data_IF_916806412385
#
_entry.id   IF_916806412385
#
_cell.length_a   1.000
_cell.length_b   1.000
_cell.length_c   1.000
_cell.angle_alpha   90.00
_cell.angle_beta   90.00
_cell.angle_gamma   90.00
#
_symmetry.space_group_name_H-M   'P 1'
#
loop_
_entity.id
_entity.type
_entity.pdbx_description
1 polymer ?
#
# COMPACT_ATOMS: atom_id res chain seq x y z
N UNK A 1 -8.89 23.24 -24.26
CA UNK A 1 -7.91 22.81 -25.16
C UNK A 1 -7.22 21.60 -24.82
N UNK A 2 -6.77 21.16 -23.95
CA UNK A 2 -6.19 20.20 -23.33
C UNK A 2 -6.67 18.92 -23.21
N UNK A 3 -8.11 19.12 -22.71
CA UNK A 3 -9.09 17.91 -22.15
C UNK A 3 -9.74 17.92 -23.78
N UNK A 4 -10.18 18.57 -24.39
CA UNK A 4 -10.75 18.05 -25.60
C UNK A 4 -9.63 17.25 -26.57
N UNK A 5 -8.19 17.46 -26.31
CA UNK A 5 -6.87 16.42 -26.97
C UNK A 5 -6.92 15.19 -26.39
N UNK A 6 -7.14 15.33 -24.91
CA UNK A 6 -7.23 13.81 -24.36
C UNK A 6 -8.26 12.91 -24.34
N UNK A 7 -9.50 13.64 -24.99
CA UNK A 7 -10.80 13.16 -25.31
C UNK A 7 -10.55 12.53 -27.08
N UNK A 8 -10.08 13.49 -28.05
CA UNK A 8 -9.77 13.32 -28.99
C UNK A 8 -8.60 11.72 -29.04
N UNK A 9 -7.85 11.57 -28.25
CA UNK A 9 -6.64 10.55 -28.73
C UNK A 9 -7.40 9.11 -28.01
N UNK A 10 -8.25 8.99 -27.21
CA UNK A 10 -9.20 8.60 -26.27
C UNK A 10 -10.41 7.89 -27.34
N UNK A 11 -10.88 8.56 -28.60
CA UNK A 11 -11.64 8.07 -29.40
C UNK A 11 -10.96 7.57 -30.93
N UNK A 12 -9.42 8.12 -31.22
CA UNK A 12 -9.36 7.63 -32.39
C UNK A 12 -8.97 5.79 -32.80
N UNK A 13 -9.53 5.69 -33.94
CA UNK A 13 -9.83 4.71 -34.74
C UNK A 13 -8.47 3.82 -34.72
N UNK A 14 -8.16 2.79 -34.08
CA UNK A 14 -7.32 2.19 -34.03
C UNK A 14 -7.71 0.88 -34.86
N UNK A 15 -6.61 0.13 -35.72
CA UNK A 15 -7.05 -0.94 -36.38
C UNK A 15 -6.89 -2.27 -35.74
N UNK A 16 -6.98 -2.49 -34.38
CA UNK A 16 -7.30 -3.39 -33.42
C UNK A 16 -7.55 -3.36 -32.55
N UNK A 17 -9.04 -3.88 -31.99
CA UNK A 17 -10.10 -3.71 -31.07
C UNK A 17 -9.56 -3.61 -29.63
N UNK A 18 -8.21 -4.47 -29.57
CA UNK A 18 -7.65 -4.39 -28.32
C UNK A 18 -6.42 -3.64 -27.61
N UNK A 19 -6.05 -2.80 -28.23
CA UNK A 19 -5.63 -1.72 -28.04
C UNK A 19 -6.16 -0.81 -27.51
N UNK A 20 -6.25 -0.25 -26.07
CA UNK A 20 -6.57 0.91 -26.33
C UNK A 20 -5.79 1.92 -25.56
N UNK A 21 -5.17 2.85 -26.12
CA UNK A 21 -4.18 3.64 -25.69
C UNK A 21 -5.11 5.23 -24.85
N UNK A 22 -4.14 4.85 -23.78
CA UNK A 22 -4.74 6.24 -22.95
C UNK A 22 -3.43 7.03 -22.80
N UNK A 23 -3.97 8.72 -22.68
CA UNK A 23 -2.70 9.23 -22.73
C UNK A 23 -2.62 10.32 -21.31
N UNK A 24 -1.46 10.54 -20.58
CA UNK A 24 -1.46 11.22 -19.19
C UNK A 24 -0.97 12.61 -19.84
N UNK A 25 -1.51 14.13 -19.09
CA UNK A 25 -0.75 15.07 -19.59
C UNK A 25 -0.69 16.02 -17.87
N UNK A 26 0.01 16.63 -18.09
CA UNK A 26 0.25 17.51 -17.50
C UNK A 26 0.56 19.15 -18.05
N UNK A 27 0.12 20.05 -17.19
CA UNK A 27 0.49 21.27 -17.84
C UNK A 27 0.38 22.60 -16.22
N UNK A 28 1.71 23.33 -16.87
CA UNK A 28 1.37 24.71 -16.52
C UNK A 28 1.48 25.94 -16.99
N UNK A 29 0.94 27.09 -16.43
CA UNK A 29 0.61 28.48 -17.38
C UNK A 29 1.72 29.18 -16.53
N UNK A 30 2.31 29.71 -17.89
CA UNK A 30 3.28 31.05 -17.63
C UNK A 30 2.80 32.42 -17.81
N UNK A 31 3.07 33.12 -17.19
CA UNK A 31 4.15 33.46 -16.16
C UNK A 31 3.28 33.14 -14.47
N UNK A 32 1.88 32.08 -14.62
CA UNK A 32 0.98 32.11 -13.41
C UNK A 32 1.82 31.32 -11.90
N UNK A 33 2.71 30.48 -12.53
CA UNK A 33 3.05 29.49 -11.95
C UNK A 33 4.49 29.33 -11.79
N UNK A 34 5.42 29.94 -12.95
CA UNK A 34 6.76 29.42 -12.62
C UNK A 34 7.06 30.91 -13.44
N UNK A 35 8.41 31.67 -13.09
CA UNK A 35 9.06 32.61 -13.67
C UNK A 35 10.57 32.32 -14.87
N UNK A 36 10.96 30.89 -14.60
CA UNK A 36 11.72 30.16 -15.79
C UNK A 36 11.22 29.20 -16.30
N UNK A 37 11.81 28.80 -17.64
CA UNK A 37 11.13 27.71 -18.14
C UNK A 37 12.20 26.38 -17.15
N UNK A 38 12.55 25.84 -16.26
CA UNK A 38 12.98 25.16 -15.39
C UNK A 38 11.79 25.20 -14.52
N UNK A 39 11.13 26.03 -14.01
CA UNK A 39 9.97 26.15 -12.81
C UNK A 39 9.37 25.37 -13.86
N UNK A 40 9.00 25.93 -14.55
CA UNK A 40 7.61 25.99 -15.85
C UNK A 40 7.50 24.52 -16.08
N UNK A 41 8.33 23.79 -16.26
CA UNK A 41 9.02 22.28 -16.10
C UNK A 41 8.25 21.24 -15.02
N UNK A 42 9.19 21.66 -14.39
CA UNK A 42 8.92 21.28 -13.26
C UNK A 42 7.52 20.96 -12.51
N UNK A 43 6.78 22.03 -12.71
CA UNK A 43 5.21 22.52 -12.34
C UNK A 43 4.55 21.78 -13.22
N UNK A 44 4.97 21.46 -14.80
CA UNK A 44 3.78 20.67 -15.69
C UNK A 44 4.35 19.11 -15.28
N UNK A 45 5.32 18.43 -14.89
CA UNK A 45 6.05 17.49 -14.62
C UNK A 45 5.12 16.94 -13.51
N UNK A 46 5.27 18.21 -12.38
CA UNK A 46 4.39 17.82 -11.09
C UNK A 46 2.74 17.30 -11.22
N UNK A 47 2.33 18.24 -12.10
CA UNK A 47 0.57 18.11 -12.11
C UNK A 47 0.69 16.25 -13.56
N UNK A 48 1.48 16.10 -14.19
CA UNK A 48 1.48 14.86 -15.13
C UNK A 48 1.51 13.78 -13.68
N UNK A 49 2.73 13.97 -13.11
CA UNK A 49 2.54 12.97 -11.90
C UNK A 49 1.12 12.63 -11.26
N UNK A 50 0.60 13.67 -10.62
CA UNK A 50 -0.55 13.33 -10.60
C UNK A 50 -1.55 12.66 -11.02
N UNK A 51 -1.44 13.30 -12.45
CA UNK A 51 -2.74 12.44 -13.22
C UNK A 51 -1.88 11.02 -13.42
N UNK A 52 -1.04 10.43 -13.26
CA UNK A 52 -0.81 9.13 -13.40
C UNK A 52 -0.71 8.48 -12.47
N UNK A 53 -0.48 9.29 -10.89
CA UNK A 53 -1.18 8.49 -9.17
C UNK A 53 -2.82 8.02 -9.52
N UNK A 54 -3.74 9.06 -10.09
CA UNK A 54 -5.58 9.13 -10.50
C UNK A 54 -5.85 7.90 -11.23
N UNK A 55 -5.02 7.12 -11.51
CA UNK A 55 -5.25 6.19 -12.86
C UNK A 55 -5.06 6.04 -14.00
N UNK A 56 -3.96 6.65 -14.47
CA UNK A 56 -2.82 6.95 -15.67
C UNK A 56 -3.85 7.71 -16.96
N UNK A 57 -5.10 8.03 -16.46
CA UNK A 57 -5.98 8.68 -17.96
C UNK A 57 -6.17 9.55 -17.76
N UNK A 58 -5.91 10.96 -18.03
CA UNK A 58 -6.14 12.42 -18.18
C UNK A 58 -5.68 13.69 -18.12
N UNK A 59 -5.85 14.86 -17.74
CA UNK A 59 -5.24 16.01 -18.06
C UNK A 59 -5.35 16.78 -16.78
N UNK A 60 -4.35 17.28 -16.55
CA UNK A 60 -4.35 18.19 -15.00
C UNK A 60 -3.51 19.24 -15.20
N UNK A 61 -4.19 20.46 -14.73
CA UNK A 61 -3.29 21.79 -14.55
C UNK A 61 -2.30 21.59 -13.36
N UNK A 62 -1.25 22.47 -13.01
CA UNK A 62 -0.62 22.59 -12.33
C UNK A 62 -1.46 23.59 -10.89
N UNK A 63 -1.58 23.77 -10.15
CA UNK A 63 -2.01 24.09 -8.92
C UNK A 63 -0.95 24.38 -7.68
N UNK A 64 -0.82 25.05 -7.07
CA UNK A 64 -0.28 25.82 -5.72
C UNK A 64 -0.75 24.68 -4.57
N UNK A 65 0.09 24.06 -4.41
CA UNK A 65 -0.47 22.75 -3.30
C UNK A 65 0.05 21.61 -3.42
N UNK A 66 -0.21 21.03 -4.98
CA UNK A 66 0.27 19.98 -5.75
C UNK A 66 1.70 19.45 -4.90
N UNK A 67 2.48 18.64 -3.97
CA UNK A 67 3.63 18.42 -4.03
C UNK A 67 3.78 17.36 -4.81
N UNK A 68 4.96 17.40 -5.12
CA UNK A 68 5.66 16.42 -6.02
C UNK A 68 6.15 15.50 -4.61
N UNK A 69 4.77 13.92 -4.56
CA UNK A 69 5.34 13.76 -3.72
C UNK A 69 7.42 13.06 -4.49
N UNK A 70 7.84 12.78 -3.17
CA UNK A 70 9.23 12.78 -3.32
C UNK A 70 10.04 11.55 -4.48
N UNK A 71 9.86 12.01 -5.88
CA UNK A 71 10.70 10.94 -6.85
C UNK A 71 11.42 10.39 -6.27
N UNK A 72 11.12 8.86 -5.58
CA UNK A 72 11.94 8.15 -5.28
C UNK A 72 12.27 7.73 -6.81
N UNK A 73 14.28 8.37 -6.25
CA UNK A 73 14.62 8.35 -7.57
C UNK A 73 15.10 6.87 -7.85
N UNK A 74 14.54 6.12 -7.40
CA UNK A 74 15.12 4.54 -7.40
C UNK A 74 14.07 3.93 -8.87
N UNK A 75 12.98 4.61 -9.34
CA UNK A 75 12.49 3.81 -10.44
C UNK A 75 11.26 2.64 -10.04
N UNK A 76 11.21 2.89 -9.03
CA UNK A 76 9.93 1.74 -8.15
C UNK A 76 8.90 2.76 -8.13
N UNK A 77 7.58 2.15 -8.61
CA UNK A 77 6.01 2.08 -7.98
C UNK A 77 6.03 1.87 -6.53
N UNK A 78 5.44 2.65 -5.64
CA UNK A 78 5.40 2.44 -4.33
C UNK A 78 4.00 1.11 -4.39
N UNK A 79 3.48 0.92 -5.12
CA UNK A 79 3.10 -0.32 -5.79
C UNK A 79 3.62 -1.48 -5.79
N UNK A 80 4.77 -1.32 -6.50
CA UNK A 80 5.41 -2.34 -7.09
C UNK A 80 6.37 -3.04 -6.06
N UNK A 81 6.88 -1.96 -5.15
CA UNK A 81 7.42 -2.42 -4.32
C UNK A 81 6.75 -3.50 -2.89
N UNK A 82 5.69 -2.95 -3.07
CA UNK A 82 4.65 -3.46 -2.05
C UNK A 82 4.07 -4.98 -2.33
N UNK A 83 3.35 -4.68 -3.46
CA UNK A 83 3.61 -6.26 -4.11
C UNK A 83 4.54 -7.22 -4.65
N UNK A 84 5.74 -7.23 -4.15
CA UNK A 84 7.33 -7.31 -4.51
C UNK A 84 7.84 -8.07 -3.20
N UNK A 85 7.51 -7.46 -1.81
CA UNK A 85 8.31 -7.31 -0.62
C UNK A 85 7.93 -9.43 -0.50
N UNK A 86 9.05 -9.85 -0.15
CA UNK A 86 9.29 -11.28 0.18
C UNK A 86 8.35 -11.20 1.56
N UNK A 87 7.23 -11.53 1.32
CA UNK A 87 6.65 -11.80 2.68
C UNK A 87 5.28 -11.53 2.47
N UNK A 88 4.14 -11.48 3.20
CA UNK A 88 3.11 -11.49 3.86
C UNK A 88 2.81 -10.15 4.43
N UNK A 89 2.78 -8.85 3.94
CA UNK A 89 2.46 -7.55 4.12
C UNK A 89 0.93 -7.09 4.52
N UNK A 90 0.69 -6.33 6.25
CA UNK A 90 -0.15 -5.68 5.92
C UNK A 90 -0.01 -4.24 6.53
N UNK A 91 -1.14 -3.64 6.24
CA UNK A 91 -0.93 -1.96 7.22
C UNK A 91 -2.46 -1.81 7.62
N UNK A 92 -2.26 -1.61 9.03
CA UNK A 92 -3.57 -1.52 9.98
C UNK A 92 -3.25 -0.32 10.77
N UNK A 93 -4.72 0.27 11.24
CA UNK A 93 -4.73 1.03 12.59
C UNK A 93 -4.17 0.87 13.41
N UNK A 94 -2.84 1.79 14.31
CA UNK A 94 -2.37 1.67 15.78
C UNK A 94 -3.30 2.41 16.86
N UNK A 95 -4.53 1.98 16.68
CA UNK A 95 -5.50 2.30 17.77
C UNK A 95 -6.31 1.30 18.50
N UNK A 96 -6.44 1.30 19.85
CA UNK A 96 -7.04 0.12 20.58
C UNK A 96 -8.20 0.05 20.29
N UNK A 97 -9.02 1.37 19.59
CA UNK A 97 -10.64 0.84 19.60
C UNK A 97 -11.09 0.50 17.64
N UNK A 98 -10.06 1.36 17.21
CA UNK A 98 -9.93 0.38 15.74
C UNK A 98 -8.59 0.09 15.29
N UNK A 99 -8.69 -1.42 14.66
CA UNK A 99 -7.31 -1.73 14.12
C UNK A 99 -8.02 -1.85 13.02
N UNK A 100 -8.82 -1.23 12.06
CA UNK A 100 -9.08 -1.39 10.72
C UNK A 100 -7.53 -1.49 9.41
N UNK A 101 -8.02 -2.18 8.79
CA UNK A 101 -7.24 -2.54 7.90
C UNK A 101 -6.94 -1.83 6.56
N UNK A 102 -5.68 -1.33 6.38
CA UNK A 102 -5.86 -0.32 5.22
C UNK A 102 -5.46 -0.87 4.10
N UNK A 103 -4.16 -1.79 4.59
CA UNK A 103 -3.63 -2.35 3.11
C UNK A 103 -3.26 -3.51 3.32
N UNK A 104 -3.67 -4.55 2.46
CA UNK A 104 -2.69 -6.11 2.40
C UNK A 104 -1.99 -6.32 0.99
N UNK A 105 -0.66 -6.50 1.07
CA UNK A 105 -0.19 -7.19 -0.44
C UNK A 105 -0.68 -8.54 -0.87
N UNK A 106 -0.26 -8.83 -2.28
CA UNK A 106 -0.62 -10.10 -2.89
C UNK A 106 -0.39 -11.27 -1.92
N UNK A 107 0.70 -11.04 -1.53
CA UNK A 107 1.54 -12.82 -0.33
C UNK A 107 0.25 -12.76 0.76
N UNK A 108 0.23 -11.43 1.16
CA UNK A 108 -0.83 -11.43 2.96
C UNK A 108 -2.21 -12.10 2.14
N UNK A 109 -3.05 -11.49 1.21
CA UNK A 109 -3.91 -11.94 0.51
C UNK A 109 -4.46 -13.75 0.16
N UNK A 110 -2.91 -14.25 -0.48
CA UNK A 110 -2.80 -15.21 -0.77
C UNK A 110 -2.43 -16.18 0.57
N UNK A 111 -1.85 -15.87 1.55
CA UNK A 111 -1.49 -16.26 3.04
C UNK A 111 -2.92 -16.70 4.40
N UNK A 112 -4.24 -15.80 3.96
CA UNK A 112 -5.22 -15.24 4.52
C UNK A 112 -6.41 -16.57 3.78
N UNK A 113 -5.72 -17.12 2.05
CA UNK A 113 -6.66 -17.87 1.44
C UNK A 113 -7.71 -17.09 0.99
N UNK A 114 -7.77 -15.65 0.76
CA UNK A 114 -8.51 -14.95 0.18
C UNK A 114 -7.98 -14.77 -1.18
N UNK A 115 -8.64 -14.04 -2.09
CA UNK A 115 -8.64 -13.77 -3.67
C UNK A 115 -8.74 -12.09 -3.73
N UNK A 116 -9.17 -11.36 -3.17
CA UNK A 116 -9.11 -10.14 -3.37
C UNK A 116 -8.98 -9.37 -2.14
N UNK A 117 -8.58 -8.16 -2.15
CA UNK A 117 -8.72 -7.34 -1.12
C UNK A 117 -9.95 -7.06 -0.66
N UNK A 118 -10.60 -7.09 -0.97
CA UNK A 118 -12.28 -7.23 -0.49
C UNK A 118 -12.96 -8.38 0.09
N UNK A 119 -12.43 -9.49 -0.71
CA UNK A 119 -12.41 -10.79 0.22
C UNK A 119 -11.95 -10.75 1.79
N UNK A 120 -10.64 -10.37 1.88
CA UNK A 120 -10.21 -9.80 3.19
C UNK A 120 -10.72 -9.09 4.19
N UNK A 121 -11.03 -7.91 3.90
CA UNK A 121 -11.83 -7.26 4.68
C UNK A 121 -12.69 -7.63 4.96
N UNK A 122 -13.77 -8.35 3.93
CA UNK A 122 -15.44 -8.85 4.34
C UNK A 122 -14.89 -10.05 5.44
N UNK A 123 -13.81 -10.91 5.03
CA UNK A 123 -13.55 -12.17 6.12
C UNK A 123 -13.50 -11.93 7.37
N UNK A 124 -12.41 -10.60 7.40
CA UNK A 124 -12.13 -9.98 8.74
C UNK A 124 -12.76 -9.04 9.67
N UNK A 125 -13.98 -8.57 8.82
CA UNK A 125 -14.70 -7.50 9.42
C UNK A 125 -14.20 -6.14 9.49
N UNK A 126 -12.65 -6.30 8.65
CA UNK A 126 -11.67 -4.76 8.37
C UNK A 126 -10.71 -4.97 9.90
N UNK A 127 -11.11 -5.64 10.39
CA UNK A 127 -10.11 -5.99 11.98
C UNK A 127 -9.22 -6.27 11.53
N UNK A 128 -7.78 -6.45 11.83
CA UNK A 128 -6.60 -7.15 11.76
C UNK A 128 -6.43 -8.77 13.46
N UNK A 129 -7.12 -7.54 14.62
CA UNK A 129 -7.39 -8.58 14.81
C UNK A 129 -8.24 -9.87 15.01
N UNK A 130 -9.10 -10.28 13.81
CA UNK A 130 -9.89 -11.22 13.22
C UNK A 130 -9.35 -12.11 12.75
N UNK A 131 -7.50 -11.43 12.75
CA UNK A 131 -6.79 -12.46 11.46
C UNK A 131 -5.92 -13.47 12.56
N UNK A 132 -6.05 -12.94 13.70
CA UNK A 132 -5.38 -13.77 15.37
C UNK A 132 -6.85 -14.84 15.73
N UNK A 133 -6.30 -16.08 16.40
CA UNK A 133 -6.72 -17.13 16.74
C UNK A 133 -7.26 -16.44 18.32
N UNK A 134 -8.64 -17.10 18.52
CA UNK A 134 -9.69 -15.79 19.27
C UNK A 134 -8.84 -16.13 20.96
N UNK A 135 -8.26 -17.34 20.94
CA UNK A 135 -7.99 -17.74 22.48
C UNK A 135 -6.29 -16.54 22.74
N UNK A 136 -5.73 -16.17 21.15
CA UNK A 136 -4.54 -15.66 21.81
C UNK A 136 -4.59 -14.14 21.67
N UNK A 137 -5.86 -13.47 21.06
CA UNK A 137 -6.18 -12.22 20.59
C UNK A 137 -5.61 -10.90 21.42
N UNK A 138 -6.24 -11.42 22.74
CA UNK A 138 -6.08 -10.32 24.04
C UNK A 138 -3.98 -10.37 24.45
N UNK A 139 -3.33 -11.66 24.36
CA UNK A 139 -1.92 -11.77 25.03
C UNK A 139 -1.56 -11.70 23.85
N UNK A 140 -1.85 -11.57 22.49
CA UNK A 140 -0.88 -10.69 21.08
C UNK A 140 -0.97 -9.57 21.12
N UNK A 141 -1.95 -8.38 21.36
CA UNK A 141 -2.75 -7.29 21.35
C UNK A 141 -1.73 -6.45 22.50
N UNK A 142 -1.82 -7.22 24.07
CA UNK A 142 -0.77 -6.77 25.23
C UNK A 142 0.67 -6.74 24.79
N UNK A 143 0.93 -7.84 24.26
CA UNK A 143 2.70 -7.83 24.00
C UNK A 143 2.73 -7.06 23.06
N UNK A 144 2.13 -6.56 21.89
CA UNK A 144 2.18 -5.76 20.77
C UNK A 144 2.32 -4.08 21.82
N UNK A 145 1.50 -3.86 22.48
CA UNK A 145 1.28 -2.47 23.10
C UNK A 145 2.55 -2.35 24.34
N UNK A 146 3.19 -3.46 25.01
CA UNK A 146 3.81 -3.63 25.95
C UNK A 146 5.08 -3.12 25.58
N UNK A 147 5.53 -3.51 24.03
CA UNK A 147 6.87 -3.32 23.38
C UNK A 147 7.19 -1.93 23.44
N UNK A 148 5.74 -1.44 22.30
CA UNK A 148 5.54 0.02 21.85
C UNK A 148 6.08 0.84 22.86
N UNK A 149 5.27 0.77 24.18
CA UNK A 149 4.58 1.57 25.24
C UNK A 149 6.02 1.22 26.14
N UNK A 150 7.00 0.40 26.02
CA UNK A 150 8.62 0.42 26.53
C UNK A 150 8.95 1.48 25.79
N UNK A 151 9.02 1.71 24.56
CA UNK A 151 9.51 2.77 23.79
C UNK A 151 9.99 2.07 22.67
N UNK A 152 9.76 0.73 22.40
CA UNK A 152 10.54 -0.11 21.10
C UNK A 152 9.47 0.83 19.98
N UNK A 153 10.05 0.49 18.78
CA UNK A 153 9.39 1.65 17.43
C UNK A 153 9.09 0.37 16.83
N UNK A 154 9.46 -0.65 17.03
CA UNK A 154 9.01 -2.12 16.00
C UNK A 154 8.54 -3.12 17.51
N UNK A 155 7.92 -4.09 17.06
CA UNK A 155 7.28 -5.02 17.76
C UNK A 155 7.69 -7.04 17.34
N UNK A 156 7.89 -7.66 18.35
CA UNK A 156 7.92 -9.21 17.56
C UNK A 156 6.68 -10.10 18.35
N UNK A 157 6.27 -10.56 17.95
CA UNK A 157 4.82 -11.96 18.15
C UNK A 157 4.94 -12.71 17.75
N UNK A 158 4.62 -13.93 18.08
CA UNK A 158 4.38 -15.16 17.72
C UNK A 158 2.93 -15.36 17.89
N UNK A 159 1.60 -15.67 16.82
CA UNK A 159 0.56 -16.11 16.56
C UNK A 159 -0.07 -17.30 15.60
N UNK A 160 -1.12 -17.86 16.25
CA UNK A 160 -1.65 -18.26 14.63
C UNK A 160 -2.15 -17.54 14.04
N UNK A 161 -2.49 -17.49 12.87
CA UNK A 161 -3.08 -16.81 12.08
C UNK A 161 -4.19 -17.31 11.62
N UNK A 162 -5.49 -17.19 11.75
CA UNK A 162 -6.60 -18.11 11.21
C UNK A 162 -6.99 -17.78 9.70
N UNK A 163 -6.74 -18.65 8.61
CA UNK A 163 -7.39 -18.61 7.34
C UNK A 163 -8.97 -18.04 6.96
N UNK A 164 -8.81 -18.12 5.57
CA UNK A 164 -10.70 -17.58 5.22
C UNK A 164 -11.28 -19.17 5.47
N UNK A 165 -10.48 -20.31 5.35
CA UNK A 165 -10.96 -22.17 5.36
C UNK A 165 -11.10 -22.17 6.52
N UNK A 166 -10.71 -21.48 7.32
CA UNK A 166 -10.81 -21.93 9.22
C UNK A 166 -9.55 -22.75 9.64
N UNK A 167 -8.59 -23.08 8.63
CA UNK A 167 -7.16 -23.57 9.35
C UNK A 167 -6.34 -22.48 9.94
N UNK A 168 -5.79 -22.34 10.54
CA UNK A 168 -4.82 -21.76 10.89
C UNK A 168 -3.19 -22.05 11.11
N UNK A 169 -2.25 -21.29 11.25
CA UNK A 169 -0.98 -21.33 11.04
C UNK A 169 -0.09 -20.52 11.54
N UNK A 170 0.83 -20.67 12.04
CA UNK A 170 1.89 -20.08 12.80
C UNK A 170 2.28 -19.26 12.16
N UNK A 171 2.37 -17.55 12.87
CA UNK A 171 3.63 -16.60 12.03
C UNK A 171 4.12 -16.18 13.13
N UNK A 172 5.41 -15.25 12.65
CA UNK A 172 6.01 -14.53 13.43
C UNK A 172 5.20 -12.88 12.88
N UNK A 173 4.91 -11.78 13.39
CA UNK A 173 4.58 -11.34 13.27
C UNK A 173 6.36 -9.59 13.90
N UNK A 174 6.02 -9.19 12.23
CA UNK A 174 7.80 -8.66 12.57
C UNK A 174 6.73 -6.35 12.18
N UNK A 175 5.77 -6.43 13.50
CA UNK A 175 5.43 -4.99 13.14
C UNK A 175 6.20 -3.52 13.47
N UNK A 176 5.55 -2.53 12.97
CA UNK A 176 6.52 -1.04 12.91
C UNK A 176 5.79 0.23 13.17
N UNK A 177 5.49 0.40 13.84
CA UNK A 177 4.63 1.87 14.05
C UNK A 177 5.19 3.17 13.77
N UNK A 178 4.09 3.89 12.79
CA UNK A 178 4.52 4.82 12.20
C UNK A 178 3.55 5.97 12.47
N UNK A 179 3.63 7.26 12.21
CA UNK A 179 2.95 8.29 12.61
C UNK A 179 2.72 8.23 10.70
N UNK A 180 1.15 8.60 10.18
CA UNK A 180 0.69 8.73 9.23
C UNK A 180 -0.15 10.05 9.07
N UNK A 181 0.47 11.18 8.44
CA UNK A 181 -0.11 11.91 8.34
C UNK A 181 -1.73 12.18 7.55
N UNK A 182 -2.10 10.97 7.35
CA UNK A 182 -3.48 10.93 7.05
C UNK A 182 -4.35 10.10 7.79
N UNK A 183 -3.51 8.80 8.42
CA UNK A 183 -4.68 7.81 9.36
C UNK A 183 -4.29 8.25 10.63
N UNK A 184 -3.47 8.87 11.02
CA UNK A 184 -2.93 8.78 12.16
C UNK A 184 -1.78 7.72 12.54
N UNK A 185 -1.69 6.98 14.24
CA UNK A 185 -0.84 6.36 13.89
C UNK A 185 -1.30 4.74 13.27
N UNK A 186 -0.24 4.28 12.42
CA UNK A 186 -0.47 2.75 11.81
C UNK A 186 0.63 1.99 12.09
N UNK A 187 0.37 0.73 12.14
CA UNK A 187 1.54 -0.72 12.19
C UNK A 187 1.61 -1.15 10.51
N UNK A 188 2.95 -0.63 10.22
CA UNK A 188 3.09 -1.81 9.18
C UNK A 188 3.90 -2.99 9.89
N UNK A 189 3.24 -4.07 9.26
CA UNK A 189 3.69 -5.77 9.07
C UNK A 189 3.87 -6.58 8.66
N UNK A 190 4.94 -7.38 8.64
CA UNK A 190 5.47 -8.16 7.85
C UNK A 190 5.06 -9.43 9.00
N UNK A 191 4.18 -10.39 8.26
CA UNK A 191 3.78 -11.71 8.87
C UNK A 191 5.17 -13.29 7.71
N UNK A 192 5.48 -13.59 9.05
CA UNK A 192 6.19 -14.84 8.48
C UNK A 192 5.68 -15.55 8.93
N UNK A 193 5.60 -16.73 8.14
CA UNK A 193 5.52 -18.26 8.26
C UNK A 193 6.37 -18.76 8.71
N UNK A 194 6.06 -19.74 9.94
CA UNK A 194 7.22 -20.36 10.67
C UNK A 194 7.68 -21.40 10.02
N UNK A 195 7.28 -22.45 8.87
CA UNK A 195 7.21 -23.51 8.50
C UNK A 195 8.32 -23.13 6.99
N UNK A 196 7.84 -22.19 6.62
CA UNK A 196 9.17 -21.40 5.61
C UNK A 196 10.07 -21.20 6.36
N UNK A 197 10.49 -20.36 7.59
CA UNK A 197 11.68 -20.55 8.04
C UNK A 197 12.07 -22.01 8.78
N UNK A 198 11.74 -22.49 9.08
CA UNK A 198 12.70 -23.80 9.26
C UNK A 198 13.29 -24.75 8.16
N UNK A 199 12.50 -24.66 6.62
CA UNK A 199 12.98 -25.40 5.59
C UNK A 199 14.61 -24.83 5.39
N UNK A 200 14.91 -23.87 6.03
CA UNK A 200 16.36 -23.03 5.22
C UNK A 200 17.10 -22.92 6.86
N UNK A 201 16.77 -23.37 7.64
CA UNK A 201 17.74 -23.82 8.86
C UNK A 201 17.79 -25.09 9.27
N UNK A 202 16.85 -26.27 9.16
CA UNK A 202 16.41 -27.31 9.81
C UNK A 202 17.78 -27.94 9.46
N UNK A 203 18.36 -28.66 8.27
CA UNK A 203 19.41 -29.63 7.73
C UNK A 203 20.77 -29.48 7.91
N UNK A 204 21.00 -28.57 8.64
CA UNK A 204 23.09 -28.80 8.79
C UNK A 204 23.13 -28.65 10.18
N UNK A 205 22.04 -29.11 11.27
CA UNK A 205 22.79 -29.60 12.42
C UNK A 205 22.38 -30.93 13.24
#
# INVERSE_FOLDING_TARGET
>A
QMEQFTKQVRTFPYESEQEKFSISLGYAEYPRYAETLEQLMHCADTALYEVKLLGKQGCMEYREGLRPEIRTQLGFVPKDVSENLPGAFIIYRADHETDEILFANREMIRLTGCRTMDDLLAYTDRSFRNLILEEERDAVEQSIWQQINAGHVNDYVYFHLVKADGTSLPVLDHGRIVESGRYGKIFYVLLMDQKSMKWHYGEKY
#
